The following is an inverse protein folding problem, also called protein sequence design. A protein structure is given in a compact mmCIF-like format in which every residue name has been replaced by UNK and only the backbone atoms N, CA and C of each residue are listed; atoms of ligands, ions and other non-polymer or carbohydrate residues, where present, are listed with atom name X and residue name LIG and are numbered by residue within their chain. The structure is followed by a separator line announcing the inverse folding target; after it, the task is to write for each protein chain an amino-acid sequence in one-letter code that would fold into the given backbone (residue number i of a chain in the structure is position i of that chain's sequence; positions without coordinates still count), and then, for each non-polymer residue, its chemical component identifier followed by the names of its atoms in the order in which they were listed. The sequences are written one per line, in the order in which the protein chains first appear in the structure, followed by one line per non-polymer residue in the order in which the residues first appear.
data_IF_803308793825
#
_entry.id   IF_803308793825
#
_cell.length_a   1.000
_cell.length_b   1.000
_cell.length_c   1.000
_cell.angle_alpha   90.00
_cell.angle_beta   90.00
_cell.angle_gamma   90.00
#
_symmetry.space_group_name_H-M   'P 1'
#
loop_
_entity.id
_entity.type
_entity.pdbx_description
1 polymer ?
#
# COMPACT_ATOMS: atom_id res chain seq x y z
N UNK A 1 21.64 66.50 5.51
CA UNK A 1 22.60 66.50 3.78
C UNK A 1 23.65 65.78 3.99
N UNK A 2 24.18 64.95 3.26
CA UNK A 2 25.19 64.08 2.19
C UNK A 2 24.64 63.02 1.45
N UNK A 3 24.82 63.35 -0.16
CA UNK A 3 24.81 61.90 -0.21
C UNK A 3 26.40 61.53 -0.84
N UNK A 4 26.38 60.30 -0.90
CA UNK A 4 27.60 60.14 -1.90
C UNK A 4 27.22 58.05 -2.61
N UNK A 5 27.40 58.14 -4.11
CA UNK A 5 27.15 57.58 -4.87
C UNK A 5 28.84 57.06 -5.29
N UNK A 6 29.20 55.77 -6.15
CA UNK A 6 29.09 54.83 -6.67
C UNK A 6 30.34 53.96 -7.51
N UNK A 7 30.21 52.88 -7.83
CA UNK A 7 30.64 52.49 -8.71
C UNK A 7 31.58 51.04 -8.68
N UNK A 8 30.85 50.18 -10.05
CA UNK A 8 31.37 48.90 -10.52
C UNK A 8 33.21 48.54 -10.18
N UNK A 9 33.02 47.22 -10.04
CA UNK A 9 33.81 46.40 -11.10
C UNK A 9 33.50 45.14 -11.39
N UNK A 10 33.65 44.47 -12.53
CA UNK A 10 33.63 43.44 -13.02
C UNK A 10 34.73 42.52 -12.83
N UNK A 11 34.20 41.24 -12.38
CA UNK A 11 34.77 39.51 -13.19
C UNK A 11 36.07 39.27 -13.35
N UNK A 12 36.94 38.05 -13.30
CA UNK A 12 36.71 37.40 -14.37
C UNK A 12 36.09 35.27 -13.85
N UNK A 13 35.44 35.28 -14.68
CA UNK A 13 35.02 33.39 -14.05
C UNK A 13 36.12 32.32 -14.22
N UNK A 14 36.03 31.48 -13.53
CA UNK A 14 36.95 30.29 -13.59
C UNK A 14 36.01 29.35 -14.02
N UNK A 15 36.13 28.54 -15.13
CA UNK A 15 35.09 27.26 -15.86
C UNK A 15 35.92 26.32 -14.62
N UNK A 16 34.73 24.81 -15.04
CA UNK A 16 36.03 23.51 -14.68
C UNK A 16 35.30 23.44 -13.04
N UNK A 17 34.65 22.90 -12.54
CA UNK A 17 33.99 21.34 -12.58
C UNK A 17 32.95 20.58 -12.09
N UNK A 18 31.96 20.55 -12.97
CA UNK A 18 31.21 19.58 -13.54
C UNK A 18 31.61 18.70 -12.28
N UNK A 19 30.18 18.85 -11.05
CA UNK A 19 30.63 17.74 -9.90
C UNK A 19 29.49 17.07 -10.80
N UNK A 20 30.19 15.21 -10.69
CA UNK A 20 29.48 14.63 -11.09
C UNK A 20 27.92 14.81 -10.34
N UNK A 21 26.67 14.72 -11.21
CA UNK A 21 25.10 14.76 -10.88
C UNK A 21 25.31 13.21 -9.83
N UNK A 22 25.83 13.26 -8.87
CA UNK A 22 25.16 12.48 -7.70
C UNK A 22 24.07 11.64 -7.98
N UNK A 23 24.56 10.16 -8.46
CA UNK A 23 23.21 9.54 -9.22
C UNK A 23 22.56 8.73 -7.79
N UNK A 24 21.57 10.08 -7.19
CA UNK A 24 20.67 9.77 -5.96
C UNK A 24 20.43 8.27 -5.35
N UNK A 25 20.95 7.65 -4.54
CA UNK A 25 20.24 6.50 -4.22
C UNK A 25 18.85 6.73 -3.18
N UNK A 26 18.42 8.31 -3.45
CA UNK A 26 17.11 8.85 -3.17
C UNK A 26 15.69 7.68 -3.12
N UNK A 27 15.67 6.81 -4.12
CA UNK A 27 14.91 6.03 -4.40
C UNK A 27 14.33 5.12 -2.98
N UNK A 28 14.95 4.68 -2.18
CA UNK A 28 15.41 3.30 -1.29
C UNK A 28 14.37 3.97 -0.17
N UNK A 29 14.79 4.84 0.43
CA UNK A 29 14.42 4.91 1.97
C UNK A 29 13.07 5.95 2.28
N UNK A 30 12.74 6.70 0.82
CA UNK A 30 11.68 6.90 0.49
C UNK A 30 10.69 6.03 0.49
N UNK A 31 10.86 5.08 -0.85
CA UNK A 31 9.68 3.85 -0.87
C UNK A 31 9.38 3.51 -0.03
N UNK A 32 10.54 3.00 0.80
CA UNK A 32 10.19 2.15 2.31
C UNK A 32 9.12 2.98 3.60
N UNK A 33 9.78 4.37 3.37
CA UNK A 33 8.79 5.08 4.27
C UNK A 33 7.56 5.11 3.74
N UNK A 34 7.22 5.27 2.50
CA UNK A 34 5.68 5.07 1.63
C UNK A 34 5.56 3.77 2.24
N UNK A 35 5.98 3.10 1.58
CA UNK A 35 5.26 1.43 1.61
C UNK A 35 4.94 1.06 3.23
N UNK A 36 6.22 1.68 3.90
CA UNK A 36 5.62 1.45 5.87
C UNK A 36 3.94 2.05 5.97
N UNK A 37 3.96 3.20 5.28
CA UNK A 37 2.41 4.20 5.70
C UNK A 37 1.67 3.52 5.22
N UNK A 38 1.85 2.98 4.06
CA UNK A 38 0.82 1.91 3.45
C UNK A 38 0.41 0.06 4.12
N UNK A 39 1.39 0.06 4.90
CA UNK A 39 0.87 -1.37 5.50
C UNK A 39 0.55 -0.94 6.63
N UNK A 40 0.62 0.16 7.63
CA UNK A 40 0.36 0.68 8.90
C UNK A 40 -1.39 1.58 8.77
N UNK A 41 -1.86 1.76 7.65
CA UNK A 41 -2.91 2.17 6.89
C UNK A 41 -3.79 0.67 7.06
N UNK A 42 -3.44 -0.29 5.97
CA UNK A 42 -3.64 -1.60 6.44
C UNK A 42 -3.92 -2.50 7.35
N UNK A 43 -2.73 -2.27 8.75
CA UNK A 43 -3.38 -2.61 10.18
C UNK A 43 -4.03 -1.97 10.67
N UNK A 44 -4.29 -0.44 10.62
CA UNK A 44 -5.47 0.19 11.03
C UNK A 44 -6.59 -0.43 10.32
N UNK A 45 -7.03 -0.67 9.55
CA UNK A 45 -8.08 -1.18 8.99
C UNK A 45 -8.38 -2.40 8.80
N UNK A 46 -7.65 -3.45 9.28
CA UNK A 46 -7.54 -4.83 10.16
C UNK A 46 -8.01 -4.48 11.63
N UNK A 47 -7.51 -3.94 12.10
CA UNK A 47 -7.58 -3.68 13.99
C UNK A 47 -9.83 -2.97 13.57
N UNK A 48 -10.06 -1.78 12.97
CA UNK A 48 -11.03 -1.15 12.56
C UNK A 48 -12.46 -2.42 12.32
N UNK A 49 -11.81 -3.20 11.81
CA UNK A 49 -12.52 -4.75 11.40
C UNK A 49 -12.78 -5.26 12.38
N UNK A 50 -11.91 -5.90 13.37
CA UNK A 50 -12.12 -6.45 14.56
C UNK A 50 -13.30 -5.62 15.05
N UNK A 51 -12.73 -4.30 15.61
CA UNK A 51 -13.68 -3.91 16.33
C UNK A 51 -15.33 -3.67 15.89
N UNK A 52 -15.26 -3.92 14.86
CA UNK A 52 -16.97 -4.00 14.27
C UNK A 52 -17.47 -5.87 14.86
N UNK A 53 -16.59 -6.40 14.64
CA UNK A 53 -16.63 -8.75 15.30
C UNK A 53 -17.07 -8.01 17.08
N UNK A 54 -16.14 -7.49 17.14
CA UNK A 54 -16.21 -7.12 18.69
C UNK A 54 -17.79 -7.05 19.04
N UNK A 55 -18.32 -5.44 18.52
CA UNK A 55 -19.41 -4.93 18.79
C UNK A 55 -20.70 -5.36 18.44
N UNK A 56 -20.78 -6.49 16.85
CA UNK A 56 -21.52 -7.29 16.67
C UNK A 56 -21.40 -8.55 17.49
N UNK A 57 -20.36 -9.14 18.10
CA UNK A 57 -20.77 -10.06 19.38
C UNK A 57 -20.93 -10.11 20.38
N UNK A 58 -20.54 -8.47 21.23
CA UNK A 58 -21.49 -7.90 22.20
C UNK A 58 -23.13 -7.69 22.15
N UNK A 59 -23.51 -7.42 20.99
CA UNK A 59 -24.58 -6.94 20.65
C UNK A 59 -25.61 -8.69 20.51
N UNK A 60 -24.67 -9.40 20.40
CA UNK A 60 -25.66 -11.02 20.43
C UNK A 60 -25.59 -11.57 21.61
N UNK A 61 -24.76 -11.05 22.83
CA UNK A 61 -24.58 -11.44 24.31
C UNK A 61 -25.43 -11.13 25.48
N UNK A 62 -25.84 -9.96 24.89
CA UNK A 62 -26.44 -8.89 25.89
C UNK A 62 -27.58 -8.10 25.97
N UNK A 63 -28.68 -8.47 26.73
CA UNK A 63 -30.30 -7.65 26.89
C UNK A 63 -30.19 -5.98 27.04
N UNK A 64 -28.51 -5.66 27.78
CA UNK A 64 -28.79 -4.43 28.36
C UNK A 64 -28.92 -3.41 27.43
N UNK A 65 -29.30 -2.04 27.74
CA UNK A 65 -29.51 -0.79 27.13
C UNK A 65 -27.93 0.17 27.20
N UNK A 66 -27.11 -0.54 26.46
CA UNK A 66 -25.71 -0.01 26.51
C UNK A 66 -25.56 -0.18 24.80
N UNK A 67 -26.44 0.04 23.59
CA UNK A 67 -26.17 -0.66 22.79
C UNK A 67 -24.99 0.17 21.92
N UNK A 68 -24.03 -0.82 21.71
CA UNK A 68 -23.25 -0.29 21.37
C UNK A 68 -22.14 -0.59 19.80
N UNK A 69 -23.01 0.09 18.94
CA UNK A 69 -23.36 -0.37 17.22
C UNK A 69 -22.28 0.12 16.52
N UNK A 70 -21.51 -0.99 15.66
CA UNK A 70 -20.47 -0.72 14.90
C UNK A 70 -20.64 0.44 14.16
N UNK A 71 -19.76 1.20 13.87
CA UNK A 71 -19.81 2.37 12.75
C UNK A 71 -19.93 2.06 11.29
N UNK A 72 -20.12 2.83 9.98
CA UNK A 72 -20.44 2.72 8.99
C UNK A 72 -18.51 2.48 8.94
N UNK A 73 -17.49 3.01 9.00
CA UNK A 73 -15.87 3.21 8.86
C UNK A 73 -15.88 1.25 9.33
N UNK A 74 -16.16 1.26 10.44
CA UNK A 74 -15.76 -0.27 11.31
C UNK A 74 -16.73 -1.43 10.04
N UNK A 75 -18.01 -1.42 9.90
CA UNK A 75 -18.40 -1.79 8.91
C UNK A 75 -17.54 -2.08 7.17
N UNK A 76 -17.20 -0.49 6.85
CA UNK A 76 -16.42 -0.75 5.22
C UNK A 76 -15.16 -1.15 5.75
N UNK A 77 -14.24 -1.31 7.21
CA UNK A 77 -13.31 -2.12 6.99
C UNK A 77 -13.29 -3.36 7.09
N UNK A 78 -14.14 -4.09 7.83
CA UNK A 78 -14.56 -5.42 7.87
C UNK A 78 -15.35 -6.29 6.36
N UNK A 79 -15.84 -5.33 5.85
CA UNK A 79 -15.94 -5.95 4.29
C UNK A 79 -14.80 -5.99 3.41
N UNK A 80 -14.21 -4.77 3.18
CA UNK A 80 -12.82 -3.83 2.79
C UNK A 80 -11.69 -5.69 2.67
N UNK A 81 -11.51 -6.30 4.00
CA UNK A 81 -10.99 -7.46 4.77
C UNK A 81 -11.36 -8.53 3.84
N UNK A 82 -13.01 -8.83 3.95
CA UNK A 82 -13.58 -9.80 3.29
C UNK A 82 -13.01 -10.13 1.76
N UNK A 83 -13.66 -8.78 1.67
CA UNK A 83 -13.28 -8.96 0.05
C UNK A 83 -12.00 -9.02 -0.68
N UNK A 84 -11.15 -8.63 0.36
CA UNK A 84 -9.49 -8.64 -0.08
C UNK A 84 -9.01 -10.45 0.28
N UNK A 85 -9.68 -10.79 1.24
CA UNK A 85 -9.48 -12.30 1.40
C UNK A 85 -10.44 -13.47 0.50
N UNK A 86 -11.45 -13.06 -0.20
CA UNK A 86 -12.06 -13.63 -1.38
C UNK A 86 -11.35 -13.65 -2.20
N UNK A 87 -10.83 -12.73 -3.11
CA UNK A 87 -9.85 -12.51 -4.23
C UNK A 87 -8.89 -13.17 -4.06
N UNK A 88 -8.09 -12.78 -3.20
CA UNK A 88 -6.77 -13.93 -2.67
C UNK A 88 -7.28 -15.23 -3.14
N UNK A 89 -8.39 -15.68 -2.38
CA UNK A 89 -9.02 -17.39 -2.65
C UNK A 89 -9.05 -17.61 -4.32
N UNK A 90 -10.09 -16.73 -4.84
CA UNK A 90 -10.20 -16.35 -6.41
C UNK A 90 -9.02 -16.41 -7.08
N UNK A 91 -7.93 -15.99 -7.30
CA UNK A 91 -6.54 -15.78 -7.65
C UNK A 91 -6.32 -16.98 -7.95
N UNK A 92 -5.71 -17.69 -6.26
CA UNK A 92 -5.25 -18.82 -5.88
C UNK A 92 -6.00 -20.34 -6.83
N UNK A 93 -7.45 -20.19 -7.05
CA UNK A 93 -8.26 -20.92 -7.34
C UNK A 93 -8.14 -21.45 -9.00
N UNK A 94 -7.91 -19.61 -9.55
CA UNK A 94 -7.75 -19.91 -11.42
C UNK A 94 -6.41 -20.28 -11.62
N UNK A 95 -5.13 -20.04 -10.87
CA UNK A 95 -3.75 -20.30 -10.70
C UNK A 95 -3.88 -21.52 -10.49
N UNK A 96 -4.68 -22.58 -9.92
CA UNK A 96 -5.06 -23.64 -9.39
C UNK A 96 -5.05 -24.41 -10.85
N UNK A 97 -6.36 -23.71 -11.49
CA UNK A 97 -7.23 -24.41 -12.58
C UNK A 97 -6.33 -24.17 -13.93
N UNK A 98 -5.86 -23.24 -14.04
CA UNK A 98 -5.14 -22.70 -15.29
C UNK A 98 -3.95 -23.77 -15.31
N UNK A 99 -2.85 -24.27 -14.09
CA UNK A 99 -1.93 -25.54 -13.84
C UNK A 99 -2.63 -26.79 -14.08
N UNK A 100 -3.80 -26.92 -13.75
CA UNK A 100 -4.33 -28.19 -13.91
C UNK A 100 -4.55 -28.38 -15.73
N UNK A 101 -5.33 -27.50 -16.24
CA UNK A 101 -5.45 -27.49 -17.73
C UNK A 101 -4.23 -27.72 -18.91
N UNK A 102 -2.96 -26.48 -17.94
CA UNK A 102 -1.95 -26.73 -18.89
C UNK A 102 -1.13 -28.13 -18.66
N UNK A 103 -1.51 -28.94 -17.75
CA UNK A 103 -0.76 -30.57 -17.52
C UNK A 103 -1.79 -31.27 -17.93
N UNK A 104 -2.88 -31.32 -18.15
CA UNK A 104 -3.67 -31.94 -18.90
C UNK A 104 -3.74 -31.67 -20.37
N UNK A 105 -3.18 -30.54 -21.42
CA UNK A 105 -3.07 -30.60 -22.75
C UNK A 105 -1.58 -30.85 -22.91
N UNK A 106 -0.70 -30.85 -22.03
CA UNK A 106 0.73 -31.51 -21.92
C UNK A 106 0.47 -32.91 -21.97
N UNK A 107 0.04 -33.18 -21.20
CA UNK A 107 -0.60 -35.00 -21.43
C UNK A 107 -1.67 -35.32 -22.95
N UNK A 108 -2.32 -34.47 -22.84
CA UNK A 108 -3.24 -35.11 -24.43
C UNK A 108 -2.03 -34.68 -25.58
N UNK A 109 -1.29 -33.63 -25.59
CA UNK A 109 -0.29 -33.22 -26.85
C UNK A 109 1.36 -34.58 -26.84
N UNK A 110 1.36 -35.11 -25.89
CA UNK A 110 1.94 -36.32 -25.69
C UNK A 110 0.99 -37.86 -25.73
N UNK A 111 0.11 -38.07 -26.39
CA UNK A 111 0.59 -39.48 -26.96
C UNK A 111 0.74 -40.60 -27.25
N UNK A 112 1.62 -41.35 -26.33
CA UNK A 112 2.17 -42.46 -26.37
C UNK A 112 3.11 -42.64 -26.29
N UNK A 113 4.58 -42.52 -25.33
CA UNK A 113 5.75 -42.98 -25.57
C UNK A 113 5.71 -44.91 -25.10
#
# INVERSE_FOLDING_TARGET
MTKSARVLKHAPKTDTASTPKSVHPHSNAESVALQAGDDVEGIRQVHSAYVCLEKLVVLMQVNEREEIYPTRSEFGALFRLVNEELQRRIDAADSTIGSLRDTLSKQVCEPDR
#
